data_IF_524091426339
#
_entry.id   IF_524091426339
#
_cell.length_a   1.000
_cell.length_b   1.000
_cell.length_c   1.000
_cell.angle_alpha   90.00
_cell.angle_beta   90.00
_cell.angle_gamma   90.00
#
_symmetry.space_group_name_H-M   'P 1'
#
loop_
_entity.id
_entity.type
_entity.pdbx_description
1 polymer ?
#
# COMPACT_ATOMS: atom_id res chain seq x y z
N UNK A 1 -12.07 22.72 2.72
CA UNK A 1 -12.06 22.54 0.88
C UNK A 1 -11.32 20.97 0.26
N UNK A 2 -11.62 20.78 -0.36
CA UNK A 2 -11.24 19.53 -0.70
C UNK A 2 -9.69 19.52 -1.14
N UNK A 3 -8.57 18.84 -0.75
CA UNK A 3 -7.10 18.70 -1.12
C UNK A 3 -7.21 18.96 -2.61
N UNK A 4 -5.97 19.14 -3.15
CA UNK A 4 -5.80 19.06 -4.68
C UNK A 4 -5.17 17.82 -4.82
N UNK A 5 -6.10 17.15 -5.70
CA UNK A 5 -5.43 15.96 -6.19
C UNK A 5 -3.69 15.67 -6.57
N UNK A 6 -3.01 15.00 -6.12
CA UNK A 6 -1.74 14.90 -6.52
C UNK A 6 -1.18 13.73 -6.66
N UNK A 7 -1.90 12.64 -7.07
CA UNK A 7 -2.08 10.86 -7.47
C UNK A 7 -0.83 11.17 -8.44
N UNK A 8 -1.02 11.38 -9.76
CA UNK A 8 0.47 11.20 -10.82
C UNK A 8 1.35 12.09 -9.91
N UNK A 9 1.39 12.84 -9.16
CA UNK A 9 3.14 13.32 -8.58
C UNK A 9 3.93 12.47 -7.55
N UNK A 10 2.91 11.11 -7.25
CA UNK A 10 3.09 10.11 -5.97
C UNK A 10 4.63 9.54 -6.36
N UNK A 11 5.78 9.47 -5.56
CA UNK A 11 6.58 8.62 -5.61
C UNK A 11 6.90 6.97 -4.21
N UNK A 12 6.28 7.67 -3.78
CA UNK A 12 6.11 6.14 -2.53
C UNK A 12 4.97 6.36 -2.05
N UNK A 13 4.46 4.80 -2.40
CA UNK A 13 3.32 3.98 -1.77
C UNK A 13 3.28 3.09 -0.10
N UNK A 14 2.62 3.96 1.08
CA UNK A 14 2.26 3.08 2.05
C UNK A 14 1.39 2.82 2.36
N UNK A 15 1.31 1.11 2.51
CA UNK A 15 -0.09 0.66 2.71
C UNK A 15 0.52 0.32 4.61
N UNK A 16 -0.69 0.40 5.09
CA UNK A 16 -0.94 -0.59 6.18
C UNK A 16 -1.08 -2.00 6.11
N UNK A 17 -1.15 -2.66 6.84
CA UNK A 17 -1.35 -4.38 6.99
C UNK A 17 -2.11 -4.60 7.08
N UNK A 18 -2.75 -4.84 8.87
CA UNK A 18 -3.89 -4.91 9.09
C UNK A 18 -5.55 -4.32 8.80
N UNK A 19 -6.04 -4.96 7.00
CA UNK A 19 -7.27 -4.38 7.27
C UNK A 19 -7.27 -4.08 5.59
N UNK A 20 -5.51 -3.50 5.66
CA UNK A 20 -5.35 -2.98 4.27
C UNK A 20 -5.19 -4.15 3.24
N UNK A 21 -3.88 -5.03 3.15
CA UNK A 21 -2.80 -5.85 2.90
C UNK A 21 -3.41 -7.51 3.27
N UNK A 22 -4.35 -6.94 4.18
CA UNK A 22 -5.32 -8.43 4.97
C UNK A 22 -6.42 -7.76 5.07
N UNK A 23 -7.24 -9.08 5.46
CA UNK A 23 -8.63 -8.64 5.85
C UNK A 23 -8.91 -7.95 7.31
N UNK A 24 -8.39 -8.01 7.90
CA UNK A 24 -8.05 -7.72 9.20
C UNK A 24 -7.59 -8.65 10.41
N UNK A 25 -8.16 -9.83 9.66
CA UNK A 25 -7.83 -11.24 10.25
C UNK A 25 -6.79 -11.50 11.47
N UNK A 26 -6.50 -11.27 12.76
CA UNK A 26 -5.15 -12.24 13.30
C UNK A 26 -5.42 -13.43 13.73
N UNK A 27 -4.73 -14.44 13.13
CA UNK A 27 -4.53 -16.11 13.30
C UNK A 27 -3.60 -16.31 14.44
N UNK A 28 -3.78 -16.09 15.75
CA UNK A 28 -2.84 -16.30 16.89
C UNK A 28 -2.88 -18.24 17.26
N UNK A 29 -1.56 -18.25 17.40
CA UNK A 29 -1.16 -19.45 17.32
C UNK A 29 -0.04 -19.37 19.13
N UNK A 30 0.00 -20.34 19.96
CA UNK A 30 0.37 -20.39 21.22
C UNK A 30 1.69 -19.12 21.65
N UNK A 31 2.32 -19.15 20.50
CA UNK A 31 3.57 -17.96 20.60
C UNK A 31 3.45 -16.29 20.17
N UNK A 32 2.07 -16.46 19.52
CA UNK A 32 1.88 -15.14 19.02
C UNK A 32 1.08 -15.17 17.58
N UNK A 33 1.08 -14.00 16.84
CA UNK A 33 0.67 -14.19 15.48
C UNK A 33 1.42 -14.98 14.80
N UNK A 34 0.66 -16.12 14.48
CA UNK A 34 1.38 -17.44 13.42
C UNK A 34 0.91 -17.50 12.24
N UNK A 35 -0.22 -16.52 11.73
CA UNK A 35 -0.27 -16.85 10.32
C UNK A 35 -1.26 -15.27 9.81
N UNK A 36 -0.83 -15.07 8.82
CA UNK A 36 -1.08 -13.58 8.36
C UNK A 36 -1.60 -13.85 6.45
N UNK A 37 -3.41 -13.79 6.73
CA UNK A 37 -3.28 -14.01 4.74
C UNK A 37 -2.79 -13.26 4.27
N UNK A 38 -2.17 -12.74 3.09
CA UNK A 38 -2.36 -12.14 2.01
C UNK A 38 -2.80 -12.55 0.67
N UNK A 39 -3.76 -11.28 0.05
CA UNK A 39 -3.72 -11.20 -1.89
C UNK A 39 -2.78 -11.19 -2.68
N UNK A 40 -2.92 -12.73 -3.18
CA UNK A 40 -1.58 -12.67 -4.39
C UNK A 40 -1.99 -11.81 -5.91
N UNK A 41 -3.04 -10.96 -5.68
CA UNK A 41 -3.54 -10.02 -6.48
C UNK A 41 -2.46 -8.52 -6.41
N UNK A 42 -2.65 -8.21 -5.07
CA UNK A 42 -1.91 -7.54 -4.11
C UNK A 42 -0.54 -7.55 -4.40
N UNK A 43 -0.09 -8.82 -4.40
CA UNK A 43 1.23 -8.78 -4.73
C UNK A 43 1.81 -8.63 -6.35
N UNK A 44 0.84 -8.36 -7.23
CA UNK A 44 1.60 -7.59 -8.94
C UNK A 44 1.11 -5.67 -8.24
N UNK A 45 0.72 -5.36 -7.60
CA UNK A 45 0.88 -3.85 -7.45
C UNK A 45 2.24 -3.52 -7.06
N UNK A 46 2.80 -4.12 -6.40
CA UNK A 46 4.14 -4.16 -5.76
C UNK A 46 5.37 -4.03 -7.28
N UNK A 47 4.93 -5.22 -8.04
CA UNK A 47 5.65 -5.19 -8.92
C UNK A 47 5.60 -4.42 -10.54
N UNK A 48 4.18 -3.98 -10.22
CA UNK A 48 3.42 -2.71 -11.03
C UNK A 48 4.22 -1.45 -10.77
N UNK A 49 4.14 -0.76 -9.56
CA UNK A 49 4.28 0.31 -9.49
C UNK A 49 6.00 0.30 -9.20
N UNK A 50 6.58 -0.66 -9.14
CA UNK A 50 8.37 -0.37 -9.41
C UNK A 50 8.56 -0.67 -10.87
N UNK A 51 7.57 -0.64 -11.88
CA UNK A 51 8.16 -0.97 -13.56
C UNK A 51 7.54 0.80 -13.73
N UNK A 52 6.32 1.25 -13.10
CA UNK A 52 6.79 2.81 -13.19
C UNK A 52 7.19 4.02 -12.40
N UNK A 53 8.53 3.24 -11.74
CA UNK A 53 9.40 4.25 -10.83
C UNK A 53 9.30 4.82 -9.19
N UNK A 54 7.69 3.92 -8.71
CA UNK A 54 6.48 4.50 -7.24
C UNK A 54 7.68 2.91 -6.72
N UNK A 55 8.15 3.86 -5.76
CA UNK A 55 8.14 2.81 -4.71
C UNK A 55 7.01 2.44 -4.13
N UNK A 56 7.48 1.07 -2.79
CA UNK A 56 6.38 0.61 -2.44
C UNK A 56 7.19 0.60 -1.04
N UNK A 57 5.79 0.16 0.11
CA UNK A 57 6.18 -0.01 1.49
C UNK A 57 5.44 -0.47 2.55
N UNK A 58 5.50 -1.52 3.46
CA UNK A 58 4.48 -1.24 4.93
C UNK A 58 4.98 -0.53 5.86
N UNK A 59 4.02 0.17 6.27
CA UNK A 59 3.79 1.01 7.49
C UNK A 59 2.82 0.42 8.56
N UNK A 60 3.56 -0.62 9.67
CA UNK A 60 2.72 -1.06 10.50
C UNK A 60 3.32 -1.35 12.21
N UNK A 61 2.69 -0.58 13.32
CA UNK A 61 2.91 -0.66 14.63
C UNK A 61 3.08 -1.83 15.22
N UNK A 62 2.42 -3.35 14.65
CA UNK A 62 2.71 -4.52 14.73
C UNK A 62 4.04 -4.77 14.01
N UNK A 63 4.96 -5.87 14.82
CA UNK A 63 5.94 -6.44 14.01
C UNK A 63 5.34 -8.07 14.28
N UNK A 64 5.28 -8.79 12.98
CA UNK A 64 5.65 -10.40 12.72
C UNK A 64 6.07 -10.78 12.05
N UNK A 65 6.61 -12.14 11.91
CA UNK A 65 7.29 -12.94 11.37
C UNK A 65 6.94 -13.15 9.61
N UNK A 66 5.45 -13.24 9.72
CA UNK A 66 4.65 -13.44 8.29
C UNK A 66 4.91 -12.40 7.34
N UNK A 67 4.72 -10.98 8.46
CA UNK A 67 4.47 -10.23 7.56
C UNK A 67 5.89 -9.15 7.06
N UNK A 68 7.02 -9.65 7.73
CA UNK A 68 8.84 -9.52 7.47
C UNK A 68 9.17 -10.02 5.95
N UNK A 69 8.55 -11.28 6.10
CA UNK A 69 8.43 -12.71 5.53
C UNK A 69 7.74 -12.51 3.77
N UNK A 70 6.60 -11.75 4.00
CA UNK A 70 5.97 -11.33 2.63
C UNK A 70 6.39 -9.99 2.15
N UNK A 71 6.73 -9.16 2.89
CA UNK A 71 7.31 -7.41 2.28
C UNK A 71 8.50 -7.79 1.72
N UNK A 72 9.17 -8.61 2.42
CA UNK A 72 10.55 -8.70 1.41
C UNK A 72 10.79 -9.94 0.39
N UNK A 73 9.72 -10.79 0.60
CA UNK A 73 8.98 -11.90 -0.89
C UNK A 73 8.91 -10.80 -2.12
N UNK A 74 8.24 -9.56 -1.52
CA UNK A 74 7.26 -9.02 -2.60
C UNK A 74 9.07 -7.86 -3.01
N UNK A 75 9.98 -7.90 -2.13
CA UNK A 75 10.52 -6.58 -2.67
C UNK A 75 10.21 -5.12 -2.43
N UNK A 76 9.33 -5.07 -1.26
CA UNK A 76 8.99 -3.73 -1.14
C UNK A 76 10.55 -2.76 -0.61
N UNK A 77 10.07 -1.48 -0.75
CA UNK A 77 11.55 -0.70 -0.70
C UNK A 77 11.87 -0.26 0.77
N UNK A 78 10.50 -0.43 1.39
CA UNK A 78 10.11 0.53 2.68
C UNK A 78 9.74 -0.61 3.49
N UNK A 79 10.22 -0.80 4.84
CA UNK A 79 9.30 -1.87 5.55
C UNK A 79 9.83 -1.28 6.78
N UNK A 80 9.08 -0.46 7.25
CA UNK A 80 8.70 0.22 8.77
C UNK A 80 7.52 -0.53 9.45
N UNK A 81 8.06 -1.14 10.79
CA UNK A 81 7.49 -2.20 11.71
C UNK A 81 7.71 -1.99 12.99
N UNK A 82 6.68 -2.21 14.06
CA UNK A 82 7.20 -1.88 15.41
C UNK A 82 7.78 -0.71 16.31
N UNK A 83 6.54 0.13 15.96
CA UNK A 83 6.85 1.36 16.40
C UNK A 83 5.67 2.06 17.32
N UNK A 84 5.55 3.04 18.56
CA UNK A 84 4.45 3.51 19.00
C UNK A 84 3.54 4.35 18.52
N UNK A 85 4.06 5.43 17.34
CA UNK A 85 3.93 6.50 16.48
C UNK A 85 4.20 6.28 15.53
N UNK A 86 2.68 6.31 14.57
CA UNK A 86 2.81 6.24 12.88
C UNK A 86 3.27 7.40 12.12
N UNK A 87 2.95 8.52 12.92
CA UNK A 87 2.90 9.86 12.45
C UNK A 87 4.46 10.14 12.08
N UNK A 88 5.59 9.94 13.23
CA UNK A 88 6.76 10.17 13.06
C UNK A 88 7.47 9.09 12.15
N UNK A 89 6.82 7.97 12.81
CA UNK A 89 7.34 6.54 11.36
C UNK A 89 7.55 6.95 9.57
N UNK A 90 6.24 7.64 9.59
CA UNK A 90 6.18 8.17 7.83
C UNK A 90 7.35 9.55 7.91
N UNK A 91 7.61 10.37 9.22
CA UNK A 91 8.63 11.73 8.74
C UNK A 91 9.93 11.18 8.47
N UNK A 92 9.92 9.77 9.57
CA UNK A 92 11.27 9.18 9.26
C UNK A 92 11.90 8.62 8.49
N UNK A 93 10.76 7.75 7.57
CA UNK A 93 10.36 7.48 6.23
C UNK A 93 10.99 8.64 5.08
N UNK A 94 9.98 9.51 5.40
CA UNK A 94 10.29 10.69 3.95
C UNK A 94 11.40 11.21 4.40
N UNK A 95 12.47 11.63 5.21
CA UNK A 95 14.08 11.85 5.62
C UNK A 95 14.65 10.46 4.83
N UNK A 96 14.57 9.75 5.41
CA UNK A 96 15.42 8.13 4.43
C UNK A 96 15.17 8.01 3.30
N UNK A 97 14.13 7.84 2.37
CA UNK A 97 13.80 7.79 1.32
C UNK A 97 14.47 9.37 0.32
N UNK A 98 14.27 10.28 0.95
CA UNK A 98 14.58 11.67 1.02
C UNK A 98 13.20 11.77 -0.42
N UNK A 99 11.84 11.51 -0.12
CA UNK A 99 10.73 11.72 -0.37
C UNK A 99 9.55 13.09 0.78
N UNK A 100 9.29 14.03 0.34
CA UNK A 100 8.58 15.01 0.96
C UNK A 100 7.15 14.19 1.04
N UNK A 101 6.57 14.56 1.98
CA UNK A 101 4.98 14.11 2.70
C UNK A 101 4.39 14.07 1.25
N UNK A 102 4.13 15.26 0.45
CA UNK A 102 3.39 16.02 -0.47
C UNK A 102 3.87 14.98 -1.99
N UNK A 103 4.15 14.19 -1.43
CA UNK A 103 4.44 12.97 -2.77
C UNK A 103 4.59 11.59 -2.12
N UNK A 104 4.37 11.16 -1.09
CA UNK A 104 3.58 10.11 -0.76
C UNK A 104 2.14 9.61 -0.79
N UNK A 105 1.75 8.46 -0.88
CA UNK A 105 0.29 7.97 -1.00
C UNK A 105 0.73 7.05 0.32
N UNK A 106 -0.36 7.41 1.17
CA UNK A 106 -0.81 6.43 2.23
C UNK A 106 -2.35 5.60 2.60
N UNK A 107 -2.26 4.20 2.29
CA UNK A 107 -3.42 3.63 2.62
C UNK A 107 -3.63 3.03 4.05
N UNK A 108 -4.53 3.36 4.46
CA UNK A 108 -5.38 2.84 5.99
C UNK A 108 -6.36 2.85 5.71
N UNK A 109 -7.27 1.67 6.89
CA UNK A 109 -8.41 1.26 7.31
C UNK A 109 -8.93 1.53 8.71
N UNK A 110 -8.38 2.17 9.43
CA UNK A 110 -8.80 1.96 10.90
C UNK A 110 -8.05 3.49 11.52
N UNK A 111 -8.73 3.93 12.94
CA UNK A 111 -9.09 5.25 13.37
C UNK A 111 -7.23 5.85 13.64
N UNK A 112 -6.66 5.00 13.86
CA UNK A 112 -4.82 5.15 13.91
C UNK A 112 -4.53 5.69 13.02
N UNK A 113 -4.75 5.16 11.74
CA UNK A 113 -4.21 6.06 10.41
C UNK A 113 -4.36 7.28 9.96
N UNK A 114 -5.56 8.03 10.32
CA UNK A 114 -6.39 8.95 10.35
C UNK A 114 -5.10 10.39 10.44
N UNK A 115 -4.18 10.29 11.43
CA UNK A 115 -3.45 11.29 11.24
C UNK A 115 -2.43 11.07 10.04
N UNK A 116 -1.71 10.39 9.96
CA UNK A 116 -0.95 9.79 8.73
C UNK A 116 -1.52 10.33 7.09
N UNK A 117 -2.70 9.75 7.08
CA UNK A 117 -3.99 10.58 5.92
C UNK A 117 -3.82 11.50 5.90
N UNK A 118 -3.65 12.31 6.84
CA UNK A 118 -3.89 13.78 6.71
C UNK A 118 -2.55 14.47 6.63
N UNK A 119 -1.52 13.88 6.39
CA UNK A 119 0.00 14.23 6.44
C UNK A 119 0.33 14.28 5.02
N UNK A 120 -0.03 13.34 4.37
CA UNK A 120 0.27 13.23 3.30
C UNK A 120 -0.35 13.44 1.79
N UNK A 121 0.67 13.53 0.92
CA UNK A 121 -0.28 13.70 -0.67
C UNK A 121 -1.44 13.24 -1.02
N UNK A 122 -2.00 12.49 -0.76
CA UNK A 122 -3.24 11.47 -1.01
C UNK A 122 -3.21 10.40 0.00
N UNK A 123 -4.65 10.47 0.35
CA UNK A 123 -4.84 8.87 1.53
C UNK A 123 -5.57 8.35 0.47
N UNK A 124 -5.81 7.00 0.82
CA UNK A 124 -6.70 5.85 0.33
C UNK A 124 -7.22 5.28 1.56
N UNK A 125 -8.39 4.53 1.07
CA UNK A 125 -8.71 3.70 2.20
C UNK A 125 -9.73 2.45 1.43
N UNK A 126 -9.42 0.98 1.82
CA UNK A 126 -10.16 -0.04 1.55
C UNK A 126 -11.77 0.79 1.61
N UNK A 127 -12.44 -0.49 0.72
CA UNK A 127 -14.48 -0.05 0.83
C UNK A 127 -15.29 -0.34 2.42
N UNK A 128 -14.44 -1.17 2.84
CA UNK A 128 -14.92 -1.66 4.55
C UNK A 128 -14.24 -0.68 5.31
N UNK A 129 -13.11 -0.16 5.48
CA UNK A 129 -12.41 0.50 6.48
C UNK A 129 -13.37 1.36 7.09
N UNK A 130 -13.04 1.83 8.43
CA UNK A 130 -14.04 2.60 9.63
C UNK A 130 -13.96 3.82 9.08
N UNK A 131 -15.67 4.11 9.17
CA UNK A 131 -16.47 4.99 8.58
C UNK A 131 -15.60 6.30 8.41
N UNK A 132 -15.06 7.04 9.57
CA UNK A 132 -14.04 8.17 10.08
C UNK A 132 -13.18 8.10 8.90
N UNK A 133 -12.53 6.92 8.68
CA UNK A 133 -11.19 7.00 7.83
C UNK A 133 -11.64 6.71 6.48
N UNK A 134 -12.71 6.62 6.08
CA UNK A 134 -13.94 6.75 4.62
C UNK A 134 -13.76 8.39 4.43
N UNK A 135 -14.34 8.97 5.42
CA UNK A 135 -14.45 10.43 5.66
C UNK A 135 -13.17 11.40 5.61
N UNK A 136 -11.76 10.99 6.02
CA UNK A 136 -10.66 11.48 6.10
C UNK A 136 -9.93 11.09 4.86
N UNK A 137 -10.66 10.10 4.02
CA UNK A 137 -9.50 9.62 2.75
C UNK A 137 -9.67 10.23 1.47
N UNK A 138 -8.87 10.77 0.88
CA UNK A 138 -9.10 11.34 -0.56
C UNK A 138 -10.15 10.50 -1.70
N UNK A 139 -9.52 9.24 -1.25
CA UNK A 139 -9.83 8.32 -2.04
C UNK A 139 -10.54 6.70 -1.61
N UNK A 140 -11.80 6.50 -1.42
CA UNK A 140 -12.38 5.15 -1.09
C UNK A 140 -12.50 3.87 -2.57
N UNK A 141 -11.34 3.10 -2.27
CA UNK A 141 -11.67 1.73 -3.06
C UNK A 141 -12.76 0.93 -3.43
N UNK A 142 -12.84 0.29 -4.37
CA UNK A 142 -13.68 -0.73 -4.48
C UNK A 142 -14.00 -2.21 -3.22
N UNK A 143 -12.53 -1.90 -3.44
CA UNK A 143 -12.02 -3.35 -2.59
C UNK A 143 -11.81 -3.29 -1.39
N UNK A 144 -12.18 -4.62 -0.74
CA UNK A 144 -11.98 -4.48 0.82
C UNK A 144 -10.98 -5.16 1.17
N UNK A 145 -10.42 -4.84 2.36
CA UNK A 145 -9.28 -5.50 2.87
C UNK A 145 -8.43 -6.39 2.55
N UNK A 146 -7.59 -7.13 2.03
CA UNK A 146 -6.95 -8.12 1.48
C UNK A 146 -7.72 -8.70 0.44
N UNK A 147 -8.04 -7.55 -0.01
CA UNK A 147 -8.80 -8.40 -1.44
C UNK A 147 -8.49 -7.72 -2.92
N UNK A 148 -7.44 -7.28 -3.21
CA UNK A 148 -6.99 -6.42 -4.37
C UNK A 148 -6.76 -4.97 -4.30
N UNK A 149 -7.09 -4.00 -2.81
CA UNK A 149 -6.72 -3.08 -2.60
C UNK A 149 -5.77 -2.64 -3.13
N UNK A 150 -4.62 -2.46 -2.67
CA UNK A 150 -3.31 -2.56 -3.41
C UNK A 150 -3.32 -2.51 -4.46
N UNK A 151 -3.54 -3.38 -5.31
CA UNK A 151 -3.61 -3.79 -7.01
C UNK A 151 -4.77 -2.24 -7.39
N UNK A 152 -5.88 -1.97 -7.02
CA UNK A 152 -6.45 -1.16 -7.26
C UNK A 152 -5.85 0.26 -7.16
N UNK A 153 -5.68 0.63 -6.29
CA UNK A 153 -4.80 1.49 -5.32
C UNK A 153 -3.59 1.88 -6.82
N UNK A 154 -3.13 1.01 -7.09
CA UNK A 154 -1.60 0.78 -8.03
C UNK A 154 -2.31 1.04 -10.05
N UNK A 155 -3.52 0.70 -10.32
CA UNK A 155 -4.17 0.83 -11.26
C UNK A 155 -4.30 2.73 -11.20
N UNK A 156 -4.82 3.08 -10.29
CA UNK A 156 -5.77 4.62 -9.86
C UNK A 156 -4.62 5.48 -9.80
N UNK A 157 -3.25 5.26 -9.30
CA UNK A 157 -2.24 6.41 -9.38
C UNK A 157 -1.61 6.43 -10.83
N UNK A 158 -1.76 5.13 -11.72
CA UNK A 158 -1.27 5.01 -12.51
C UNK A 158 -1.99 5.91 -14.09
N UNK A 159 -3.39 5.42 -13.42
CA UNK A 159 -4.71 6.27 -14.67
C UNK A 159 -4.47 7.40 -14.32
N UNK A 160 -4.03 8.06 -13.09
CA UNK A 160 -3.86 9.92 -12.53
C UNK A 160 -2.75 9.97 -13.51
N UNK A 161 -1.65 9.53 -13.79
CA UNK A 161 -0.70 10.13 -14.89
C UNK A 161 -0.97 9.52 -16.48
N UNK A 162 -2.07 9.42 -16.58
CA UNK A 162 -2.71 9.16 -18.38
C UNK A 162 -2.78 7.88 -18.62
N UNK A 163 -2.11 7.02 -17.57
CA UNK A 163 -1.95 5.62 -18.76
C UNK A 163 -2.94 4.67 -18.79
N UNK A 164 -3.24 3.75 -19.72
CA UNK A 164 -4.95 2.65 -19.59
C UNK A 164 -4.23 1.56 -19.49
N UNK A 165 -4.96 0.18 -19.22
CA UNK A 165 -4.56 -1.00 -18.04
C UNK A 165 -3.54 -1.29 -19.35
N UNK A 166 -3.88 -1.16 -20.52
CA UNK A 166 -2.72 -1.89 -21.81
C UNK A 166 -1.52 -1.48 -21.33
N UNK A 167 -1.30 0.28 -20.91
CA UNK A 167 0.37 0.84 -21.03
C UNK A 167 0.60 0.57 -19.63
N UNK A 168 -0.57 0.13 -18.97
CA UNK A 168 0.08 0.20 -17.30
C UNK A 168 0.92 -1.66 -17.47
N UNK A 169 0.55 -2.43 -17.85
CA UNK A 169 1.02 -4.01 -18.44
C UNK A 169 1.53 -3.76 -19.57
N UNK A 170 1.68 -3.28 -20.47
CA UNK A 170 2.84 -3.81 -21.81
C UNK A 170 4.17 -4.66 -21.46
N UNK A 171 4.46 -4.33 -20.40
CA UNK A 171 5.84 -4.93 -20.27
C UNK A 171 5.58 -6.30 -19.80
N UNK A 172 4.28 -6.98 -19.48
CA UNK A 172 3.92 -7.76 -18.95
C UNK A 172 3.13 -8.87 -20.09
N UNK A 173 2.61 -8.18 -20.73
CA UNK A 173 1.15 -8.31 -21.62
C UNK A 173 2.01 -8.68 -23.46
N UNK A 174 3.62 -8.23 -23.68
CA UNK A 174 4.61 -8.61 -24.83
C UNK A 174 5.85 -9.31 -24.04
N UNK A 175 5.53 -10.38 -22.82
CA UNK A 175 6.85 -10.87 -22.18
C UNK A 175 6.13 -12.33 -21.89
N UNK A 176 6.64 -13.01 -22.45
CA UNK A 176 5.85 -14.50 -21.93
C UNK A 176 7.02 -14.62 -21.00
N UNK A 177 8.22 -14.64 -20.62
CA UNK A 177 9.38 -14.94 -19.43
C UNK A 177 8.71 -14.09 -18.43
N UNK A 178 8.41 -12.47 -18.73
CA UNK A 178 7.82 -11.61 -17.39
C UNK A 178 6.93 -12.21 -16.65
N UNK A 179 5.83 -12.84 -17.75
CA UNK A 179 4.71 -13.32 -17.00
C UNK A 179 5.19 -14.74 -15.80
N UNK A 180 5.77 -15.46 -16.36
CA UNK A 180 6.02 -17.00 -16.01
C UNK A 180 6.76 -16.47 -14.61
N UNK A 181 7.62 -15.55 -14.81
CA UNK A 181 8.08 -14.49 -13.25
C UNK A 181 7.25 -14.45 -12.28
N UNK A 182 5.98 -14.30 -12.94
CA UNK A 182 5.26 -13.72 -11.58
C UNK A 182 4.11 -14.76 -11.45
N UNK A 183 4.46 -16.37 -11.73
CA UNK A 183 3.40 -17.20 -11.23
C UNK A 183 4.35 -18.17 -10.09
N UNK A 184 5.67 -17.06 -9.81
CA UNK A 184 6.62 -18.04 -8.87
C UNK A 184 6.93 -17.61 -7.85
#
# INVERSE_FOLDING_TARGET
>A
MARPDRRAQIELVLFDVDGVLTDGTLLIGPEGEALKPFNVRDGVAVGLLRQHGIKSGVLSAKSSQPLITRATQLGMDVIKIGFSHKLEAIRQIAEEEGIAADRIAFVGDDIIDIPVMRDVATAYAPADAHPLVIEAADHVMKANGGRGVAREIAEDLLSARGLDLHQMYAHLLGDDDALRRMVQ
#
